data_IF_338004181637
#
_entry.id   IF_338004181637
#
_cell.length_a   1.000
_cell.length_b   1.000
_cell.length_c   1.000
_cell.angle_alpha   90.00
_cell.angle_beta   90.00
_cell.angle_gamma   90.00
#
_symmetry.space_group_name_H-M   'P 1'
#
loop_
_entity.id
_entity.type
_entity.pdbx_description
1 polymer ?
#
# COMPACT_ATOMS: atom_id res chain seq x y z
N UNK A 1 -1.19 11.07 -13.25
CA UNK A 1 -0.03 11.46 -12.35
C UNK A 1 -0.64 11.74 -10.91
N UNK A 2 -0.46 10.87 -9.77
CA UNK A 2 -0.87 11.27 -8.31
C UNK A 2 -1.09 13.09 -7.94
N UNK A 3 0.46 13.07 -7.99
CA UNK A 3 1.06 14.86 -7.86
C UNK A 3 -0.19 15.82 -8.68
N UNK A 4 -0.93 15.64 -9.51
CA UNK A 4 -1.48 16.23 -10.35
C UNK A 4 -2.73 16.52 -9.19
N UNK A 5 -3.24 15.22 -9.02
CA UNK A 5 -4.89 14.95 -8.40
C UNK A 5 -4.98 15.14 -6.87
N UNK A 6 -3.56 15.10 -6.40
CA UNK A 6 -3.48 15.44 -4.76
C UNK A 6 -2.12 16.76 -4.67
N UNK A 7 -2.57 17.77 -4.71
CA UNK A 7 -1.16 18.66 -4.80
C UNK A 7 -0.44 18.41 -3.36
N UNK A 8 -1.05 17.55 -1.82
CA UNK A 8 -0.50 17.22 -1.06
C UNK A 8 -0.34 16.22 -0.90
N UNK A 9 0.52 15.69 -1.49
CA UNK A 9 1.09 14.35 -1.97
C UNK A 9 2.57 14.34 -1.42
N UNK A 10 2.96 13.68 -0.57
CA UNK A 10 4.61 13.15 -0.17
C UNK A 10 4.98 12.01 -0.27
N UNK A 11 6.30 11.59 -1.02
CA UNK A 11 6.55 10.86 -0.86
C UNK A 11 7.44 9.64 0.27
N UNK A 12 7.16 9.44 1.05
CA UNK A 12 7.72 9.51 2.52
C UNK A 12 8.55 8.05 3.06
N UNK A 13 8.77 7.01 1.95
CA UNK A 13 9.55 5.79 2.48
C UNK A 13 11.04 6.39 2.27
N UNK A 14 11.61 5.22 2.49
CA UNK A 14 13.28 5.80 2.23
C UNK A 14 13.03 5.27 0.28
N UNK A 15 12.63 5.03 -0.44
CA UNK A 15 12.57 4.74 -1.90
C UNK A 15 12.54 5.88 -2.44
N UNK A 16 11.64 7.22 -1.37
CA UNK A 16 11.38 8.53 -2.87
C UNK A 16 12.70 9.04 -2.22
N UNK A 17 13.35 8.79 -1.32
CA UNK A 17 15.19 9.33 -1.33
C UNK A 17 16.17 8.59 -2.30
N UNK A 18 15.88 7.76 -1.91
CA UNK A 18 17.06 6.65 -3.30
C UNK A 18 16.25 7.23 -5.04
N UNK A 19 15.14 7.79 -4.69
CA UNK A 19 14.55 8.21 -6.34
C UNK A 19 14.68 9.77 -6.27
N UNK A 20 15.35 10.55 -5.56
CA UNK A 20 15.84 11.77 -5.64
C UNK A 20 14.48 12.65 -5.78
N UNK A 21 13.18 12.23 -5.28
CA UNK A 21 12.18 13.08 -4.68
C UNK A 21 11.76 13.71 -3.36
N UNK A 22 12.46 13.12 -2.38
CA UNK A 22 12.65 13.16 -1.40
C UNK A 22 13.37 13.00 -0.36
N UNK A 23 14.23 13.85 -0.17
CA UNK A 23 15.56 13.73 0.75
C UNK A 23 15.24 13.57 1.85
N UNK A 24 14.00 14.20 2.41
CA UNK A 24 13.65 13.27 4.42
C UNK A 24 12.88 12.21 3.77
N UNK A 25 13.01 11.68 2.90
CA UNK A 25 12.27 9.59 3.16
C UNK A 25 13.23 8.27 3.64
N UNK A 26 12.43 8.03 4.32
CA UNK A 26 13.07 7.29 5.33
C UNK A 26 12.37 6.20 5.63
N UNK A 27 12.83 4.96 6.00
CA UNK A 27 12.20 3.52 6.68
C UNK A 27 11.67 3.55 7.88
N UNK A 28 10.86 2.72 8.11
CA UNK A 28 9.98 2.64 9.03
C UNK A 28 8.81 3.34 9.82
N UNK A 29 8.36 4.32 8.50
CA UNK A 29 6.82 4.85 8.76
C UNK A 29 5.69 3.84 8.77
N UNK A 30 5.87 2.85 8.53
CA UNK A 30 4.35 1.82 8.00
C UNK A 30 3.77 2.24 6.75
N UNK A 31 4.34 3.03 5.94
CA UNK A 31 3.31 3.03 4.78
C UNK A 31 4.34 4.17 3.76
N UNK A 32 4.04 4.24 2.27
CA UNK A 32 5.24 4.83 1.76
C UNK A 32 4.56 6.16 0.97
N UNK A 33 3.33 6.58 0.75
CA UNK A 33 2.81 7.58 0.68
C UNK A 33 1.71 8.63 1.43
N UNK A 34 2.01 9.90 1.24
CA UNK A 34 1.05 10.52 2.26
C UNK A 34 0.51 11.58 1.75
N UNK A 35 -1.27 11.64 1.66
CA UNK A 35 -2.12 12.96 1.14
C UNK A 35 -2.82 13.16 1.91
N UNK A 36 -3.30 14.20 1.39
CA UNK A 36 -5.13 14.84 1.64
C UNK A 36 -5.81 14.76 0.25
N UNK A 37 -6.90 13.93 0.55
CA UNK A 37 -7.93 13.23 -0.42
C UNK A 37 -8.85 15.27 -0.70
N UNK A 38 -9.64 14.51 -1.96
CA UNK A 38 -10.47 15.44 -2.23
C UNK A 38 -11.77 15.66 -1.14
N UNK A 39 -11.91 14.79 -0.26
CA UNK A 39 -12.77 15.24 0.71
C UNK A 39 -12.45 15.73 2.29
N UNK A 40 -11.30 16.25 2.11
CA UNK A 40 -10.17 16.54 3.60
C UNK A 40 -9.57 15.51 4.12
N UNK A 41 -9.86 13.84 4.14
CA UNK A 41 -8.93 13.38 5.03
C UNK A 41 -7.60 12.70 4.30
N UNK A 42 -6.91 12.73 5.24
CA UNK A 42 -5.51 12.17 5.42
C UNK A 42 -5.71 10.69 5.02
N UNK A 43 -4.65 10.21 4.08
CA UNK A 43 -4.69 8.88 3.84
C UNK A 43 -3.11 8.83 3.71
N UNK A 44 -2.61 7.66 4.25
CA UNK A 44 -1.34 6.82 4.64
C UNK A 44 -1.67 5.50 3.46
N UNK A 45 -0.66 5.30 2.18
CA UNK A 45 -0.67 4.73 1.54
C UNK A 45 0.44 3.95 0.84
N UNK A 46 0.19 2.15 1.15
CA UNK A 46 1.44 1.26 0.97
C UNK A 46 2.15 0.74 -0.36
N UNK A 47 2.95 1.13 -1.06
CA UNK A 47 2.71 0.70 -2.17
C UNK A 47 2.99 -0.73 -2.23
N UNK A 48 2.07 -1.85 -2.89
CA UNK A 48 2.72 -3.29 -3.32
C UNK A 48 2.97 -3.48 -5.03
N UNK A 49 3.86 -4.26 -5.27
CA UNK A 49 3.93 -4.64 -6.61
C UNK A 49 4.35 -5.96 -7.39
N UNK A 50 3.91 -6.45 -8.32
CA UNK A 50 3.67 -7.82 -8.83
C UNK A 50 4.28 -7.67 -10.40
N UNK A 51 4.64 -8.58 -10.94
CA UNK A 51 5.22 -8.89 -12.16
C UNK A 51 4.22 -9.52 -12.33
N UNK A 52 3.04 -10.23 -12.25
CA UNK A 52 1.58 -11.00 -12.45
C UNK A 52 0.96 -10.41 -12.70
N UNK A 53 -0.44 -10.63 -12.83
CA UNK A 53 -2.03 -9.89 -12.30
C UNK A 53 -2.40 -10.55 -11.65
N UNK A 54 -1.67 -11.42 -10.45
CA UNK A 54 -2.42 -12.07 -9.52
C UNK A 54 -2.07 -11.07 -8.32
N UNK A 55 -2.72 -11.01 -7.40
CA UNK A 55 -2.50 -10.00 -5.82
C UNK A 55 -1.44 -10.79 -5.28
N UNK A 56 -0.70 -11.52 -4.72
CA UNK A 56 0.16 -11.51 -4.00
C UNK A 56 1.50 -10.73 -3.67
N UNK A 57 0.95 -10.41 -2.32
CA UNK A 57 2.28 -9.27 -1.50
C UNK A 57 2.79 -9.60 -0.08
N UNK A 58 3.43 -9.00 0.87
CA UNK A 58 4.15 -9.51 1.92
C UNK A 58 3.97 -7.94 2.73
N UNK A 59 3.35 -8.03 4.12
CA UNK A 59 3.35 -7.05 4.69
C UNK A 59 4.46 -7.08 5.88
N UNK A 60 5.07 -6.29 6.44
CA UNK A 60 6.20 -6.40 8.11
C UNK A 60 5.28 -6.10 8.60
N UNK A 61 5.81 -6.36 10.01
CA UNK A 61 4.63 -6.44 11.35
C UNK A 61 4.66 -4.65 11.45
N UNK A 62 5.51 -3.73 11.20
CA UNK A 62 5.68 -2.46 11.25
C UNK A 62 4.32 -1.87 10.03
N UNK A 63 3.73 -1.81 9.20
CA UNK A 63 3.16 -1.84 8.46
C UNK A 63 1.65 -2.30 8.83
N UNK A 64 1.40 -3.52 9.56
CA UNK A 64 0.58 -4.02 10.04
C UNK A 64 0.17 -3.21 11.11
N UNK A 65 0.70 -3.01 11.72
CA UNK A 65 0.57 -2.48 13.32
C UNK A 65 0.33 -0.93 12.77
N UNK A 66 0.74 -0.45 12.16
CA UNK A 66 0.05 0.71 10.95
C UNK A 66 -0.92 1.28 10.69
N UNK A 67 -1.31 0.39 9.91
CA UNK A 67 -2.69 0.22 8.99
C UNK A 67 -3.90 -0.20 9.93
N UNK A 68 -3.78 -1.12 11.04
CA UNK A 68 -4.84 -1.56 11.93
C UNK A 68 -4.90 -0.10 13.18
N UNK A 69 -3.85 0.64 13.10
CA UNK A 69 -4.07 1.86 13.62
C UNK A 69 -5.10 3.01 13.16
N UNK A 70 -4.45 2.98 12.07
CA UNK A 70 -5.45 3.72 10.85
C UNK A 70 -5.56 3.23 9.64
N UNK A 71 -7.22 2.19 10.37
CA UNK A 71 -7.51 1.56 9.34
C UNK A 71 -8.64 2.28 8.48
N UNK A 72 -9.39 2.98 8.89
CA UNK A 72 -9.96 4.33 7.58
C UNK A 72 -9.40 5.49 6.85
N UNK A 73 -8.00 5.29 7.35
CA UNK A 73 -7.01 6.23 6.22
C UNK A 73 -5.39 5.55 5.34
N UNK A 74 -5.51 4.35 6.17
CA UNK A 74 -4.78 2.93 5.22
C UNK A 74 -5.50 2.53 4.11
N UNK A 75 -4.17 2.65 2.93
CA UNK A 75 -4.96 1.78 1.53
C UNK A 75 -3.69 1.49 1.40
N UNK A 76 -3.82 0.10 0.65
CA UNK A 76 -2.94 -0.37 -0.35
C UNK A 76 -2.78 -0.57 -1.65
N UNK A 77 -2.29 0.16 -2.40
CA UNK A 77 -2.32 0.55 -3.69
C UNK A 77 -0.90 -0.68 -4.11
N UNK A 78 -1.90 -1.77 -4.81
CA UNK A 78 -1.34 -2.89 -5.66
C UNK A 78 -1.01 -3.11 -7.29
N UNK A 79 0.27 -2.55 -7.73
CA UNK A 79 1.02 -2.47 -9.07
C UNK A 79 0.80 -4.04 -9.53
N UNK A 80 -0.01 -4.30 -10.56
CA UNK A 80 0.33 -5.50 -11.46
C UNK A 80 1.00 -5.34 -12.33
N UNK A 81 1.46 -6.42 -13.10
CA UNK A 81 2.13 -6.06 -14.88
C UNK A 81 3.26 -5.34 -14.95
N UNK A 82 3.81 -5.25 -13.61
CA UNK A 82 5.01 -4.01 -13.58
C UNK A 82 6.17 -4.16 -14.63
N UNK A 83 6.60 -4.94 -15.69
CA UNK A 83 6.85 -5.15 -16.86
C UNK A 83 6.48 -4.68 -18.08
N UNK A 84 5.57 -4.87 -17.87
CA UNK A 84 4.61 -4.52 -19.51
C UNK A 84 4.69 -3.49 -19.76
N UNK A 85 3.84 -2.60 -21.14
CA UNK A 85 3.94 -1.46 -21.32
C UNK A 85 2.60 -0.42 -20.85
N UNK A 86 2.01 -1.24 -19.96
CA UNK A 86 0.80 -0.93 -19.16
C UNK A 86 0.57 -1.53 -18.07
N UNK A 87 1.68 -1.03 -16.61
CA UNK A 87 1.04 -1.43 -15.56
C UNK A 87 -0.57 -0.98 -15.13
N UNK A 88 -1.23 -1.97 -14.81
CA UNK A 88 -2.35 -1.03 -13.77
C UNK A 88 -1.82 -1.60 -12.10
N UNK A 89 -2.63 -0.01 -12.03
CA UNK A 89 -2.99 0.41 -10.32
C UNK A 89 -4.19 -0.31 -9.98
N UNK A 90 -4.55 -1.11 -8.81
CA UNK A 90 -5.53 -1.90 -8.43
C UNK A 90 -5.60 -1.17 -7.00
N UNK A 91 -6.73 -0.80 -6.24
CA UNK A 91 -7.23 -0.04 -4.70
C UNK A 91 -7.03 -1.06 -3.81
N UNK A 92 -6.51 -1.75 -3.12
CA UNK A 92 -7.46 -2.92 -2.24
C UNK A 92 -8.20 -2.61 -1.12
N UNK A 93 -9.41 -2.89 -1.27
CA UNK A 93 -10.04 -2.64 -0.37
C UNK A 93 -10.63 -4.01 0.60
N UNK A 94 -10.97 -3.66 1.66
CA UNK A 94 -11.62 -4.42 2.69
C UNK A 94 -10.32 -5.10 2.81
N UNK A 95 -9.13 -4.80 2.87
CA UNK A 95 -7.73 -6.01 3.34
C UNK A 95 -7.87 -6.27 4.99
N UNK A 96 -8.23 -5.17 5.68
CA UNK A 96 -8.42 -5.52 7.22
C UNK A 96 -9.99 -5.59 7.46
N UNK A 97 -10.46 -5.75 8.67
CA UNK A 97 -11.75 -6.36 9.70
C UNK A 97 -11.42 -6.01 11.01
N UNK A 98 -11.85 -5.17 11.38
CA UNK A 98 -11.61 -4.66 12.73
C UNK A 98 -9.74 -4.52 13.37
N UNK A 99 -9.31 -5.31 13.53
CA UNK A 99 -8.17 -5.44 14.29
C UNK A 99 -7.14 -6.51 13.57
N UNK A 100 -7.66 -6.70 12.50
CA UNK A 100 -6.41 -8.27 11.82
C UNK A 100 -6.81 -8.35 10.01
N UNK A 101 -6.33 -9.26 9.61
CA UNK A 101 -6.80 -9.31 8.32
C UNK A 101 -8.24 -9.71 7.58
N UNK A 102 -8.49 -9.27 7.26
CA UNK A 102 -9.91 -9.57 6.69
C UNK A 102 -9.62 -11.07 6.07
N UNK A 103 -9.71 -12.52 6.38
CA UNK A 103 -9.51 -13.64 6.02
C UNK A 103 -11.14 -13.90 4.94
N UNK A 104 -11.83 -13.19 5.32
CA UNK A 104 -12.76 -13.62 3.81
C UNK A 104 -13.12 -13.15 2.99
N UNK A 105 -11.58 -12.40 2.65
CA UNK A 105 -11.61 -11.71 1.06
C UNK A 105 -10.29 -12.17 0.46
N UNK A 106 -9.26 -12.33 1.33
CA UNK A 106 -8.17 -12.66 1.53
C UNK A 106 -6.99 -13.60 2.34
N UNK A 107 -6.35 -14.63 1.14
CA UNK A 107 -6.06 -15.93 1.84
C UNK A 107 -4.64 -15.23 3.00
N UNK A 108 -4.04 -15.69 3.73
CA UNK A 108 -3.20 -15.56 4.78
C UNK A 108 -1.98 -16.38 5.22
N UNK A 109 -1.05 -16.42 4.58
CA UNK A 109 0.70 -16.84 5.08
C UNK A 109 1.56 -16.66 6.12
N UNK A 110 1.81 -16.78 7.42
CA UNK A 110 2.35 -15.83 8.51
C UNK A 110 3.80 -16.38 8.63
N UNK A 111 3.80 -17.67 7.94
CA UNK A 111 5.47 -18.18 8.21
C UNK A 111 6.62 -17.45 8.33
N UNK A 112 7.04 -16.34 7.94
CA UNK A 112 8.53 -15.37 7.33
C UNK A 112 7.76 -14.34 7.81
N UNK A 113 6.40 -13.67 7.23
CA UNK A 113 5.74 -12.76 7.36
C UNK A 113 4.65 -12.02 6.66
N UNK A 114 3.75 -11.17 7.17
CA UNK A 114 2.10 -11.24 6.37
C UNK A 114 1.88 -11.90 4.83
N UNK A 115 1.73 -12.75 4.42
CA UNK A 115 1.70 -13.30 3.38
C UNK A 115 0.09 -13.38 2.75
N UNK A 116 -0.24 -11.86 2.00
CA UNK A 116 -1.58 -12.03 1.59
C UNK A 116 -2.21 -12.05 -0.13
N UNK A 117 -3.04 -12.68 -0.46
CA UNK A 117 -3.31 -13.09 -1.26
C UNK A 117 -4.64 -13.31 -1.65
N UNK A 118 -5.36 -12.58 -3.21
CA UNK A 118 -6.78 -12.67 -3.12
C UNK A 118 -6.94 -13.25 -4.83
N UNK A 119 -8.11 -13.63 -4.78
CA UNK A 119 -8.37 -14.87 -5.91
C UNK A 119 -10.26 -14.46 -6.51
N UNK A 120 -9.93 -14.00 -7.45
CA UNK A 120 -11.66 -13.63 -7.96
C UNK A 120 -12.06 -15.37 -8.74
N UNK A 121 -13.60 -15.20 -8.63
CA UNK A 121 -14.39 -15.93 -8.97
C UNK A 121 -14.97 -15.51 -10.42
#
# INVERSE_FOLDING_TARGET
>A
MLKKQYPSIKWASENAKVAEINPEGRAGLGYDIEYIDENGNRRFVEVKASKTSDIVFYMSDNEFDFAIKHITEYIIYFVTEVFSKKPKILLLDNVFKGNDFNSDNYALDTTKEYKVMATFT
#
